data_IF_120369708178
#
_entry.id   IF_120369708178
#
_cell.length_a   1.000
_cell.length_b   1.000
_cell.length_c   1.000
_cell.angle_alpha   90.00
_cell.angle_beta   90.00
_cell.angle_gamma   90.00
#
_symmetry.space_group_name_H-M   'P 1'
#
loop_
_entity.id
_entity.type
_entity.pdbx_description
1 polymer ?
#
# COMPACT_ATOMS: atom_id res chain seq x y z
N UNK A 1 17.60 -12.73 -36.28
CA UNK A 1 16.00 -11.97 -35.68
C UNK A 1 16.03 -11.81 -34.12
N UNK A 2 16.76 -10.96 -33.51
CA UNK A 2 16.53 -10.63 -32.09
C UNK A 2 14.85 -10.64 -31.48
N UNK A 3 14.62 -11.83 -30.82
CA UNK A 3 13.25 -11.98 -30.06
C UNK A 3 12.97 -10.71 -29.60
N UNK A 4 12.30 -9.53 -29.39
CA UNK A 4 12.36 -8.98 -28.21
C UNK A 4 11.14 -9.53 -27.14
N UNK A 5 11.51 -9.87 -26.19
CA UNK A 5 10.89 -10.41 -25.43
C UNK A 5 10.17 -9.32 -24.79
N UNK A 6 8.41 -9.09 -24.87
CA UNK A 6 7.28 -8.42 -24.48
C UNK A 6 7.41 -8.29 -23.48
N UNK A 7 7.42 -6.38 -23.01
CA UNK A 7 7.74 -5.99 -21.74
C UNK A 7 6.54 -6.73 -20.85
N UNK A 8 6.98 -7.52 -19.80
CA UNK A 8 5.59 -7.95 -18.88
C UNK A 8 4.47 -7.17 -18.72
N UNK A 9 3.65 -7.69 -18.23
CA UNK A 9 2.32 -6.52 -17.85
C UNK A 9 2.66 -5.64 -16.49
N UNK A 10 2.24 -3.95 -16.63
CA UNK A 10 2.52 -3.44 -16.03
C UNK A 10 2.18 -3.06 -14.48
N UNK A 11 2.54 -4.12 -14.13
CA UNK A 11 2.37 -4.44 -12.15
C UNK A 11 3.28 -4.14 -11.96
N UNK A 12 3.57 -3.63 -10.56
CA UNK A 12 4.68 -4.03 -9.60
C UNK A 12 5.32 -4.98 -9.32
N UNK A 13 6.42 -5.60 -9.76
CA UNK A 13 7.43 -6.74 -9.30
C UNK A 13 6.89 -7.43 -7.61
N UNK A 14 6.80 -8.32 -7.43
CA UNK A 14 6.27 -8.50 -6.45
C UNK A 14 7.42 -8.43 -5.36
N UNK A 15 8.66 -8.16 -5.67
CA UNK A 15 9.84 -8.12 -4.77
C UNK A 15 9.90 -6.64 -4.58
N UNK A 16 9.38 -6.02 -5.52
CA UNK A 16 9.34 -4.15 -5.74
C UNK A 16 8.16 -3.75 -4.62
N UNK A 17 7.05 -5.04 -4.80
CA UNK A 17 5.78 -4.83 -3.69
C UNK A 17 5.81 -4.85 -2.53
N UNK A 18 6.73 -5.65 -2.24
CA UNK A 18 6.93 -6.31 -0.98
C UNK A 18 7.65 -5.32 -0.04
N UNK A 19 9.09 -4.72 -0.62
CA UNK A 19 9.66 -3.71 -0.44
C UNK A 19 8.61 -2.48 0.05
N UNK A 20 7.76 -2.02 -0.71
CA UNK A 20 6.42 -0.84 -0.68
C UNK A 20 5.92 -0.96 0.37
N UNK A 21 5.79 -2.35 0.43
CA UNK A 21 4.45 -2.69 2.04
C UNK A 21 5.21 -2.36 2.86
N UNK A 22 6.70 -2.43 3.34
CA UNK A 22 7.75 -2.85 4.50
C UNK A 22 7.75 -1.57 4.69
N UNK A 23 8.46 -0.73 4.00
CA UNK A 23 8.43 1.31 4.06
C UNK A 23 7.22 2.15 4.05
N UNK A 24 5.78 1.52 3.52
CA UNK A 24 4.86 2.54 4.05
C UNK A 24 3.95 1.69 5.44
N UNK A 25 4.19 0.53 5.13
CA UNK A 25 3.40 0.23 6.84
C UNK A 25 4.53 0.94 8.38
N UNK A 26 6.17 0.69 8.28
CA UNK A 26 6.79 1.36 9.17
C UNK A 26 6.58 3.16 9.23
N UNK A 27 6.42 3.79 7.76
CA UNK A 27 5.85 5.02 8.21
C UNK A 27 4.47 5.24 8.74
N UNK A 28 3.63 4.32 8.70
CA UNK A 28 1.62 4.26 9.78
C UNK A 28 2.22 4.00 10.43
N UNK A 29 3.29 3.16 11.24
CA UNK A 29 3.65 2.83 13.06
C UNK A 29 4.21 3.79 13.24
N UNK A 30 5.62 4.58 12.78
CA UNK A 30 5.89 5.86 13.29
C UNK A 30 5.37 6.70 13.30
N UNK A 31 3.73 7.05 13.00
CA UNK A 31 3.24 8.01 13.08
C UNK A 31 2.03 7.61 14.11
N UNK A 32 1.56 6.33 14.48
CA UNK A 32 1.15 5.90 15.29
C UNK A 32 -0.34 5.53 15.02
N UNK A 33 -0.19 5.78 13.54
CA UNK A 33 -1.29 5.34 13.24
C UNK A 33 -2.04 3.99 12.79
N UNK A 34 -1.23 2.72 12.87
CA UNK A 34 -1.26 1.66 12.76
C UNK A 34 -2.87 1.02 12.45
N UNK A 35 -3.33 1.14 13.85
CA UNK A 35 -5.19 0.56 13.87
C UNK A 35 -6.04 1.18 13.16
N UNK A 36 -5.76 3.04 12.70
CA UNK A 36 -6.22 3.93 12.47
C UNK A 36 -6.64 3.61 10.37
N UNK A 37 -5.29 3.26 9.88
CA UNK A 37 -5.06 2.82 8.62
C UNK A 37 -5.39 1.28 8.32
N UNK A 38 -5.59 0.42 9.19
CA UNK A 38 -6.38 -1.20 8.89
C UNK A 38 -7.47 -0.85 8.68
N UNK A 39 -8.27 0.33 9.60
CA UNK A 39 -9.96 0.10 9.48
C UNK A 39 -9.82 0.92 8.11
N UNK A 40 -9.28 2.02 7.98
CA UNK A 40 -9.54 2.94 6.64
C UNK A 40 -9.16 2.02 5.45
N UNK A 41 -8.44 0.69 5.19
CA UNK A 41 -8.14 0.00 4.26
C UNK A 41 -9.47 -0.96 4.33
N UNK A 42 -9.90 -1.63 5.09
CA UNK A 42 -10.52 -2.44 5.66
C UNK A 42 -12.21 -1.49 4.98
N UNK A 43 -12.52 -0.80 5.27
CA UNK A 43 -13.53 0.46 5.07
C UNK A 43 -13.62 0.42 3.68
N UNK A 44 -12.60 0.66 3.06
CA UNK A 44 -12.35 0.80 1.50
C UNK A 44 -12.32 -0.22 0.48
N UNK A 45 -12.61 -1.23 0.39
CA UNK A 45 -12.82 -2.82 0.25
C UNK A 45 -13.71 -2.68 -0.96
N UNK A 46 -14.94 -1.87 -0.90
CA UNK A 46 -16.17 -1.56 -1.85
C UNK A 46 -15.91 -0.91 -2.65
N UNK A 47 -14.27 -0.10 -2.78
CA UNK A 47 -14.17 1.12 -3.73
C UNK A 47 -13.11 0.24 -4.60
N UNK A 48 -12.49 -0.55 -3.80
CA UNK A 48 -11.59 -1.35 -5.14
C UNK A 48 -11.45 -1.94 -6.57
N UNK A 49 -12.64 -2.42 -6.96
CA UNK A 49 -12.97 -2.72 -7.97
C UNK A 49 -12.82 -0.92 -9.31
N UNK A 50 -12.75 0.23 -8.64
CA UNK A 50 -12.58 1.38 -9.48
C UNK A 50 -11.22 1.46 -9.77
N UNK A 51 -9.88 0.63 -9.00
CA UNK A 51 -8.42 0.71 -9.49
C UNK A 51 -8.15 1.88 -9.48
N UNK A 52 -6.89 2.10 -10.28
CA UNK A 52 -6.12 3.57 -10.20
C UNK A 52 -6.80 4.66 -9.95
N UNK A 53 -8.06 5.16 -10.87
CA UNK A 53 -8.85 5.96 -11.29
C UNK A 53 -9.40 6.30 -9.68
N UNK A 54 -9.60 5.30 -8.72
CA UNK A 54 -10.26 5.48 -7.18
C UNK A 54 -9.17 6.67 -6.46
N UNK A 55 -7.67 6.08 -6.55
CA UNK A 55 -6.22 6.42 -6.10
C UNK A 55 -6.64 7.95 -5.91
N UNK A 56 -7.02 8.34 -7.35
CA UNK A 56 -6.73 9.80 -7.62
C UNK A 56 -7.87 10.56 -6.87
N UNK A 57 -8.83 9.88 -6.69
CA UNK A 57 -9.94 10.93 -5.52
C UNK A 57 -9.42 10.90 -3.94
N UNK A 58 -8.37 9.54 -3.88
CA UNK A 58 -7.11 9.09 -2.38
C UNK A 58 -6.28 10.32 -2.08
N UNK A 59 -5.82 10.48 -3.46
CA UNK A 59 -4.43 11.05 -3.71
C UNK A 59 -4.13 12.42 -2.66
N UNK A 60 -4.76 13.39 -2.52
CA UNK A 60 -4.78 14.58 -1.64
C UNK A 60 -4.20 14.39 -0.19
N UNK A 61 -5.46 13.30 0.58
CA UNK A 61 -5.29 12.69 1.73
C UNK A 61 -4.20 12.09 1.56
N UNK A 62 -3.82 10.92 0.92
CA UNK A 62 -2.56 10.98 1.09
C UNK A 62 -1.18 11.16 0.95
N UNK A 63 -0.88 12.11 -0.16
CA UNK A 63 -0.35 13.32 -0.23
C UNK A 63 -0.31 13.98 0.99
N UNK A 64 -1.11 14.53 1.81
CA UNK A 64 -0.80 15.13 3.07
C UNK A 64 -0.61 14.34 3.89
N UNK A 65 -1.02 12.71 4.35
CA UNK A 65 -0.21 12.40 5.32
C UNK A 65 1.36 11.72 4.65
N UNK A 66 1.67 10.91 3.69
CA UNK A 66 2.60 10.25 3.42
C UNK A 66 3.91 11.15 2.73
N UNK A 67 3.24 12.68 2.66
CA UNK A 67 3.97 13.32 1.64
C UNK A 67 4.40 13.14 0.48
N UNK A 68 4.06 13.75 -0.93
CA UNK A 68 4.08 13.18 -2.14
C UNK A 68 5.70 12.74 -2.99
N UNK A 69 6.34 12.50 -1.87
CA UNK A 69 7.42 12.26 -1.98
C UNK A 69 7.60 10.34 -2.12
N UNK A 70 6.61 9.59 -1.95
CA UNK A 70 6.18 8.66 -2.42
C UNK A 70 5.42 7.94 -3.22
N UNK A 71 6.43 8.14 -4.12
CA UNK A 71 5.51 7.74 -5.60
C UNK A 71 4.63 6.36 -5.95
N UNK A 72 5.30 5.43 -4.37
CA UNK A 72 4.91 3.82 -4.33
C UNK A 72 3.90 3.56 -3.45
N UNK A 73 3.19 4.42 -2.85
CA UNK A 73 1.47 4.33 -2.54
C UNK A 73 0.71 4.47 -2.77
N UNK A 74 0.91 4.89 -4.00
CA UNK A 74 0.09 5.22 -4.89
C UNK A 74 -0.26 3.80 -6.19
N UNK A 75 0.56 3.68 -5.81
CA UNK A 75 0.63 2.55 -6.59
C UNK A 75 0.40 0.76 -5.93
N UNK A 76 0.89 0.74 -4.63
CA UNK A 76 0.48 -0.12 -3.71
C UNK A 76 -1.22 0.08 -3.51
N UNK A 77 -1.82 1.06 -3.37
CA UNK A 77 -3.01 1.24 -3.46
C UNK A 77 -4.36 1.09 -4.29
N UNK A 78 -3.47 0.79 -5.30
CA UNK A 78 -4.13 0.94 -6.92
C UNK A 78 -3.66 -0.70 -7.20
N UNK A 79 -3.36 -1.04 -6.72
CA UNK A 79 -3.64 -2.71 -6.90
C UNK A 79 -4.55 -3.71 -5.49
N UNK A 80 -5.06 -4.62 -5.69
CA UNK A 80 -5.78 -5.03 -4.58
C UNK A 80 -5.04 -6.12 -3.77
N UNK A 81 -3.77 -6.64 -4.48
CA UNK A 81 -2.51 -7.58 -3.67
C UNK A 81 -1.99 -6.58 -2.96
N UNK A 82 -2.09 -5.64 -3.19
CA UNK A 82 -0.69 -4.59 -2.63
C UNK A 82 -1.60 -4.07 -1.23
N UNK A 83 -2.85 -3.39 -1.29
CA UNK A 83 -4.17 -3.25 -0.10
C UNK A 83 -3.44 -4.55 0.27
N UNK A 84 -4.07 -5.55 0.62
CA UNK A 84 -4.26 -6.90 1.30
C UNK A 84 -2.60 -7.16 1.83
N UNK A 85 -1.79 -6.83 1.21
CA UNK A 85 -0.58 -7.25 2.15
C UNK A 85 -0.01 -6.13 3.32
N UNK A 86 -0.30 -4.69 2.44
CA UNK A 86 -0.27 -4.25 3.49
C UNK A 86 -1.46 -3.87 4.77
N UNK A 87 -2.64 -4.48 4.69
CA UNK A 87 -3.17 -4.77 6.00
C UNK A 87 -2.77 -5.21 6.73
N UNK A 88 -2.19 -6.82 6.22
CA UNK A 88 -1.90 -7.93 7.10
C UNK A 88 -0.83 -7.09 7.64
N UNK A 89 0.64 -7.00 7.20
CA UNK A 89 1.53 -6.53 7.74
C UNK A 89 1.14 -4.91 8.82
N UNK A 90 0.44 -4.45 8.49
CA UNK A 90 -0.07 -3.39 9.87
C UNK A 90 -0.68 -4.28 10.55
N UNK A 91 -1.39 -5.02 10.58
CA UNK A 91 -1.81 -6.04 11.74
C UNK A 91 -0.98 -6.74 12.48
N UNK A 92 0.25 -7.53 12.05
CA UNK A 92 1.64 -8.25 12.78
C UNK A 92 2.34 -7.17 12.81
N UNK A 93 2.46 -5.90 13.13
CA UNK A 93 3.19 -4.59 13.65
C UNK A 93 2.35 -4.37 14.92
N UNK A 94 1.06 -4.21 15.12
CA UNK A 94 0.47 -3.92 15.68
C UNK A 94 0.12 -5.22 16.86
N UNK A 95 0.43 -6.35 16.10
CA UNK A 95 0.19 -7.70 17.19
C UNK A 95 1.78 -7.58 18.10
N UNK A 96 3.01 -7.15 17.39
CA UNK A 96 4.56 -6.97 17.63
C UNK A 96 4.16 -6.03 18.75
N UNK A 97 3.72 -4.94 18.74
CA UNK A 97 4.16 -3.68 19.46
C UNK A 97 3.29 -4.18 20.58
N UNK A 98 1.91 -4.81 20.63
CA UNK A 98 1.16 -5.27 21.33
C UNK A 98 1.70 -6.18 22.96
N UNK A 99 2.60 -6.63 22.57
CA UNK A 99 3.00 -7.98 23.21
C UNK A 99 4.63 -7.41 23.95
N UNK A 100 4.86 -6.18 23.90
CA UNK A 100 5.93 -5.40 23.92
C UNK A 100 5.85 -4.61 25.45
N UNK A 101 4.17 -4.33 25.87
CA UNK A 101 3.40 -3.60 26.74
C UNK A 101 3.05 -3.92 27.79
#
# INVERSE_FOLDING_TARGET
>A
MSEATPPEPQGLGDEQRDELVEEVAREIQLRGLTTSAVHFLQASRPYRPLGANAMLFFDPVLHGLFGGELPSASALLADEDGIEQLIERLEDLSEETGWDA
#
